data_IF_892445551399
#
_entry.id   IF_892445551399
#
_cell.length_a   1.000
_cell.length_b   1.000
_cell.length_c   1.000
_cell.angle_alpha   90.00
_cell.angle_beta   90.00
_cell.angle_gamma   90.00
#
_symmetry.space_group_name_H-M   'P 1'
#
loop_
_entity.id
_entity.type
_entity.pdbx_description
1 polymer ?
#
# COMPACT_ATOMS: atom_id res chain seq x y z
N UNK A 1 -1.33 -5.47 15.65
CA UNK A 1 -2.08 -4.48 16.02
C UNK A 1 -3.16 -4.24 14.67
N UNK A 2 -4.15 -4.24 15.10
CA UNK A 2 -5.12 -4.07 14.02
C UNK A 2 -5.83 -2.33 13.60
N UNK A 3 -5.30 -2.21 12.45
CA UNK A 3 -5.58 -0.36 11.93
C UNK A 3 -6.47 -0.07 11.04
N UNK A 4 -7.45 -0.89 10.62
CA UNK A 4 -8.06 -1.02 9.41
C UNK A 4 -8.82 0.04 9.61
N UNK A 5 -9.67 0.54 10.55
CA UNK A 5 -10.64 1.78 11.11
C UNK A 5 -9.98 3.07 10.56
N UNK A 6 -8.61 3.15 10.88
CA UNK A 6 -7.90 4.11 9.90
C UNK A 6 -8.42 4.75 8.89
N UNK A 7 -8.53 3.86 8.20
CA UNK A 7 -8.45 4.29 6.55
C UNK A 7 -10.11 5.17 6.52
N UNK A 8 -10.98 4.34 7.19
CA UNK A 8 -12.41 5.34 6.58
C UNK A 8 -12.35 6.96 7.76
N UNK A 9 -11.41 6.66 8.53
CA UNK A 9 -11.01 8.19 9.74
C UNK A 9 -10.21 9.05 8.47
N UNK A 10 -8.82 8.81 7.85
CA UNK A 10 -8.44 9.25 6.97
C UNK A 10 -9.45 10.16 5.73
N UNK A 11 -9.68 8.75 5.06
CA UNK A 11 -11.06 9.21 4.10
C UNK A 11 -11.67 10.58 4.63
N UNK A 12 -12.32 10.65 5.34
CA UNK A 12 -12.95 11.99 5.56
C UNK A 12 -11.83 13.38 5.36
N UNK A 13 -10.69 13.53 5.37
CA UNK A 13 -9.50 14.73 4.86
C UNK A 13 -9.41 14.61 3.56
N UNK A 14 -10.58 15.86 3.07
CA UNK A 14 -10.32 16.25 1.27
C UNK A 14 -9.10 15.89 0.85
N UNK A 15 -7.92 15.88 1.09
CA UNK A 15 -6.41 15.67 0.42
C UNK A 15 -6.44 14.29 0.32
N UNK A 16 -6.55 13.20 1.47
CA UNK A 16 -6.63 11.58 1.57
C UNK A 16 -7.95 11.25 0.56
N UNK A 17 -9.21 11.68 0.54
CA UNK A 17 -10.05 11.33 -0.27
C UNK A 17 -9.79 11.84 -1.73
N UNK A 18 -9.59 12.92 -1.94
CA UNK A 18 -8.90 13.10 -3.79
C UNK A 18 -7.41 12.24 -4.02
N UNK A 19 -6.74 12.03 -2.91
CA UNK A 19 -5.71 10.97 -3.58
C UNK A 19 -6.44 9.51 -3.92
N UNK A 20 -7.24 9.01 -3.02
CA UNK A 20 -7.69 7.65 -3.41
C UNK A 20 -8.93 7.95 -4.54
N UNK A 21 -9.62 9.17 -5.33
CA UNK A 21 -10.11 8.84 -6.19
C UNK A 21 -9.52 9.11 -7.52
N UNK A 22 -7.79 8.92 -7.14
CA UNK A 22 -6.73 9.24 -8.19
C UNK A 22 -6.41 7.39 -8.58
N UNK A 23 -6.67 6.38 -8.01
CA UNK A 23 -6.43 5.16 -7.96
C UNK A 23 -6.93 4.78 -9.28
N UNK A 24 -7.51 4.79 -10.39
CA UNK A 24 -7.64 4.43 -11.84
C UNK A 24 -6.85 5.22 -12.61
N UNK A 25 -6.04 6.23 -12.49
CA UNK A 25 -5.33 6.55 -13.25
C UNK A 25 -3.76 6.41 -12.83
N UNK A 26 -2.95 7.49 -13.85
CA UNK A 26 -1.40 7.38 -13.69
C UNK A 26 -1.04 8.62 -12.55
N UNK A 27 -0.83 8.20 -11.37
CA UNK A 27 -0.80 9.66 -10.11
C UNK A 27 0.53 9.67 -9.46
N UNK A 28 0.77 10.88 -9.19
CA UNK A 28 2.26 10.77 -7.61
C UNK A 28 1.49 11.18 -6.38
N UNK A 29 2.21 10.87 -5.55
CA UNK A 29 1.78 11.12 -3.85
C UNK A 29 3.07 11.60 -3.37
N UNK A 30 2.55 12.99 -3.10
CA UNK A 30 3.79 13.00 -2.28
C UNK A 30 3.07 12.98 -0.46
N UNK A 31 4.15 12.69 0.31
CA UNK A 31 3.26 11.73 1.56
C UNK A 31 4.87 11.27 2.71
N UNK A 32 4.23 11.19 4.05
CA UNK A 32 4.94 11.05 4.98
C UNK A 32 5.43 9.84 4.62
N UNK A 33 6.00 9.15 5.52
CA UNK A 33 6.41 7.46 5.19
C UNK A 33 5.39 6.81 6.09
N UNK A 34 4.69 7.08 6.91
CA UNK A 34 3.54 6.64 7.87
C UNK A 34 2.42 6.14 6.98
N UNK A 35 1.92 7.39 5.75
CA UNK A 35 1.03 7.22 5.38
C UNK A 35 0.99 6.51 3.91
N UNK A 36 1.70 6.07 3.86
CA UNK A 36 2.23 4.82 2.63
C UNK A 36 1.35 3.83 2.67
N UNK A 37 1.64 2.88 3.71
CA UNK A 37 0.27 1.85 4.00
C UNK A 37 -0.86 1.94 3.95
N UNK A 38 -1.03 3.24 4.82
CA UNK A 38 -3.03 3.47 4.86
C UNK A 38 -3.34 3.87 3.34
N UNK A 39 -2.47 4.78 2.50
CA UNK A 39 -2.93 5.34 1.36
C UNK A 39 -3.26 3.77 0.17
N UNK A 40 -2.10 2.60 0.53
CA UNK A 40 -1.97 2.16 -0.84
C UNK A 40 -2.79 1.08 -0.25
N UNK A 41 -3.74 0.64 0.76
CA UNK A 41 -4.73 -0.05 1.69
C UNK A 41 -6.40 0.79 1.43
N UNK A 42 -6.24 1.63 1.14
CA UNK A 42 -7.07 2.87 1.28
C UNK A 42 -7.67 2.45 -0.52
N UNK A 43 -6.38 2.61 -1.41
CA UNK A 43 -6.31 2.56 -3.09
C UNK A 43 -7.19 1.29 -2.88
N UNK A 44 -6.80 -0.09 -2.53
CA UNK A 44 -7.07 -1.78 -2.68
C UNK A 44 -8.66 -1.45 -2.41
N UNK A 45 -8.80 -1.31 -1.39
CA UNK A 45 -10.08 -1.09 -0.48
C UNK A 45 -11.40 -0.05 -1.07
N UNK A 46 -10.84 0.86 -1.17
CA UNK A 46 -12.24 1.58 -2.09
C UNK A 46 -13.51 1.19 -3.12
N UNK A 47 -14.46 1.49 -3.21
CA UNK A 47 -15.65 1.12 -3.95
C UNK A 47 -15.30 1.13 -5.34
N UNK A 48 -15.18 -0.38 -6.12
CA UNK A 48 -15.19 -0.07 -7.30
C UNK A 48 -13.27 -0.14 -7.78
N UNK A 49 -13.07 -0.20 -6.50
CA UNK A 49 -10.83 -0.81 -6.48
C UNK A 49 -10.74 -1.95 -7.10
N UNK A 50 -9.37 -2.05 -7.42
CA UNK A 50 -8.39 -3.02 -8.11
C UNK A 50 -8.72 -3.85 -7.15
N UNK A 51 -8.94 -5.43 -7.62
CA UNK A 51 -8.68 -6.37 -6.67
C UNK A 51 -7.84 -7.37 -6.02
N UNK A 52 -6.09 -6.87 -6.52
CA UNK A 52 -4.80 -7.00 -6.47
C UNK A 52 -4.10 -6.07 -6.55
N UNK A 53 -3.33 -5.44 -5.40
CA UNK A 53 -2.38 -4.25 -6.17
C UNK A 53 -0.87 -4.80 -5.99
N UNK A 54 0.42 -4.84 -6.68
CA UNK A 54 1.83 -4.65 -6.67
C UNK A 54 2.33 -3.43 -6.09
N UNK A 55 3.12 -3.76 -4.74
CA UNK A 55 3.87 -2.61 -4.58
C UNK A 55 5.64 -2.84 -4.72
N UNK A 56 6.13 -1.91 -5.62
CA UNK A 56 7.28 -1.84 -5.85
C UNK A 56 8.24 -0.78 -5.26
N UNK A 57 9.57 -1.34 -4.86
CA UNK A 57 10.32 -0.89 -3.41
C UNK A 57 11.56 -1.38 -3.73
N UNK A 58 12.53 -0.20 -3.60
CA UNK A 58 13.73 0.12 -3.85
C UNK A 58 14.56 -1.32 -3.39
N UNK A 59 14.26 -1.71 -2.00
CA UNK A 59 15.12 -2.84 -1.26
C UNK A 59 14.17 -4.02 -0.13
N UNK A 60 14.93 -4.70 -0.21
CA UNK A 60 14.07 -6.00 0.34
C UNK A 60 13.96 -5.81 1.85
N UNK A 61 14.80 -4.92 2.39
CA UNK A 61 14.27 -4.29 3.93
C UNK A 61 13.08 -3.25 3.51
N UNK A 62 12.64 -2.41 3.21
CA UNK A 62 11.59 -1.83 2.36
C UNK A 62 10.47 -2.61 2.13
N UNK A 63 10.67 -3.86 1.50
CA UNK A 63 9.68 -4.85 0.92
C UNK A 63 8.95 -5.42 2.41
N UNK A 64 9.95 -5.86 3.10
CA UNK A 64 9.71 -6.64 4.68
C UNK A 64 9.29 -5.78 5.45
N UNK A 65 9.35 -4.36 5.64
CA UNK A 65 8.55 -3.26 6.51
C UNK A 65 7.05 -2.96 5.99
N UNK A 66 7.50 -2.59 4.73
CA UNK A 66 5.89 -2.25 3.81
C UNK A 66 5.24 -3.71 4.24
N UNK A 67 5.34 -4.63 4.01
CA UNK A 67 4.64 -5.78 4.43
C UNK A 67 3.45 -6.08 5.81
N UNK A 68 5.13 -6.00 6.89
CA UNK A 68 4.60 -5.73 8.35
C UNK A 68 3.37 -4.30 8.70
N UNK A 69 3.75 -3.81 7.68
CA UNK A 69 3.30 -2.15 7.47
C UNK A 69 1.44 -2.23 7.22
N UNK A 70 1.23 -3.28 6.49
CA UNK A 70 -0.09 -3.40 5.30
C UNK A 70 -0.48 -4.39 5.88
N UNK A 71 -0.36 -5.62 6.55
CA UNK A 71 -0.59 -6.08 7.40
C UNK A 71 -1.78 -5.85 8.88
N UNK A 72 -1.31 -4.67 9.28
CA UNK A 72 -1.90 -4.23 10.31
C UNK A 72 -3.03 -3.20 9.71
N UNK A 73 -3.34 -2.75 8.54
CA UNK A 73 -4.32 -2.16 7.87
C UNK A 73 -5.22 -3.30 6.84
N UNK A 74 -4.81 -4.31 6.58
CA UNK A 74 -5.40 -5.05 5.59
C UNK A 74 -5.73 -6.52 6.06
N UNK A 75 -6.36 -7.02 7.33
CA UNK A 75 -6.41 -8.56 8.20
C UNK A 75 -6.62 -9.16 7.36
N UNK A 76 -7.13 -8.97 6.36
CA UNK A 76 -7.97 -10.35 5.53
C UNK A 76 -7.15 -10.31 4.45
N UNK A 77 -5.98 -9.59 4.15
CA UNK A 77 -5.70 -9.27 2.37
C UNK A 77 -4.34 -10.81 2.83
N UNK A 78 -4.36 -11.15 1.54
CA UNK A 78 -3.29 -12.00 1.36
C UNK A 78 -2.08 -11.37 1.13
N UNK A 79 -1.36 -11.58 1.76
CA UNK A 79 -0.10 -10.17 1.58
C UNK A 79 1.51 -11.10 1.57
N UNK A 80 2.23 -11.28 0.00
CA UNK A 80 3.10 -12.41 -0.92
C UNK A 80 4.12 -11.17 -0.75
N UNK A 81 5.42 -11.82 -0.55
CA UNK A 81 6.77 -11.27 -0.92
C UNK A 81 6.79 -11.72 -2.37
N UNK A 82 7.51 -10.46 -2.83
CA UNK A 82 8.22 -11.36 -4.82
C UNK A 82 9.70 -11.07 -4.42
N UNK A 83 10.50 -12.08 -3.68
CA UNK A 83 11.63 -11.82 -3.39
C UNK A 83 12.42 -11.15 -4.30
N UNK A 84 13.50 -10.83 -5.25
CA UNK A 84 14.72 -10.51 -5.66
C UNK A 84 15.50 -11.63 -5.66
N UNK A 85 16.27 -12.29 -6.93
CA UNK A 85 17.71 -12.97 -6.61
C UNK A 85 18.87 -12.25 -5.47
N UNK A 86 19.42 -13.87 -4.79
CA UNK A 86 20.10 -13.51 -4.14
C UNK A 86 21.23 -13.06 -5.01
N UNK A 87 21.47 -13.80 -6.02
CA UNK A 87 22.21 -13.38 -7.36
C UNK A 87 21.94 -12.66 -8.24
N UNK A 88 23.22 -12.39 -9.32
CA UNK A 88 22.53 -11.21 -10.42
C UNK A 88 22.19 -12.18 -11.71
N UNK A 89 21.87 -11.67 -12.96
CA UNK A 89 21.06 -13.04 -13.53
C UNK A 89 21.97 -13.79 -14.75
N UNK A 90 23.57 -13.41 -14.24
CA UNK A 90 24.12 -14.17 -15.72
C UNK A 90 25.57 -14.11 -14.61
N UNK A 91 25.69 -13.80 -13.12
CA UNK A 91 26.31 -14.64 -12.55
C UNK A 91 27.13 -16.25 -12.86
#
# INVERSE_FOLDING_TARGET
>A
MILEGLIPALARARTFEKALSLGGRSADFSLVDGLRAPLLAGLLTRKGGPRALLAVVATGRESEALRRSLASYLPSATIVEFPAWETLPHE
#
